data_IF_680721174857
#
_entry.id   IF_680721174857
#
_cell.length_a   1.000
_cell.length_b   1.000
_cell.length_c   1.000
_cell.angle_alpha   90.00
_cell.angle_beta   90.00
_cell.angle_gamma   90.00
#
_symmetry.space_group_name_H-M   'P 1'
#
loop_
_entity.id
_entity.type
_entity.pdbx_description
1 polymer ?
#
# COMPACT_ATOMS: atom_id res chain seq x y z
N UNK A 1 -22.28 -13.57 1.47
CA UNK A 1 -20.97 -13.74 1.55
C UNK A 1 -19.96 -12.91 2.63
N UNK A 2 -19.31 -13.12 3.07
CA UNK A 2 -18.45 -12.20 3.75
C UNK A 2 -17.51 -11.56 2.89
N UNK A 3 -17.01 -10.61 2.80
CA UNK A 3 -15.97 -10.28 2.03
C UNK A 3 -14.25 -11.15 2.45
N UNK A 4 -13.82 -11.61 1.39
CA UNK A 4 -12.52 -12.00 2.09
C UNK A 4 -11.16 -10.80 2.39
N UNK A 5 -11.29 -11.16 3.69
CA UNK A 5 -10.47 -10.28 4.90
C UNK A 5 -8.85 -10.41 4.62
N UNK A 6 -8.39 -10.70 3.53
CA UNK A 6 -7.23 -10.62 3.21
C UNK A 6 -6.78 -9.26 2.50
N UNK A 7 -7.28 -8.64 2.32
CA UNK A 7 -6.82 -7.28 1.77
C UNK A 7 -5.84 -6.58 2.48
N UNK A 8 -4.63 -6.21 2.48
CA UNK A 8 -3.32 -5.85 3.27
C UNK A 8 -3.54 -4.31 3.05
N UNK A 9 -3.88 -3.53 3.35
CA UNK A 9 -3.97 -1.99 3.34
C UNK A 9 -2.30 -1.04 3.91
N UNK A 10 -2.02 -0.37 2.78
CA UNK A 10 -0.71 -0.11 3.81
C UNK A 10 -0.65 1.65 3.23
N UNK A 11 -0.93 2.00 4.47
CA UNK A 11 -1.60 3.97 5.09
C UNK A 11 0.46 4.51 5.22
N UNK A 12 0.75 5.04 4.71
CA UNK A 12 2.02 6.03 4.38
C UNK A 12 1.90 7.23 4.48
N UNK A 13 2.80 8.06 5.30
CA UNK A 13 2.98 9.65 4.99
C UNK A 13 4.58 9.74 3.57
N UNK A 14 3.99 10.52 2.70
CA UNK A 14 5.02 11.02 1.88
C UNK A 14 6.07 11.79 2.03
N UNK A 15 7.07 10.91 2.79
CA UNK A 15 8.58 11.49 3.16
C UNK A 15 9.12 10.85 2.31
N UNK A 16 10.66 11.28 1.91
CA UNK A 16 11.19 10.87 1.07
C UNK A 16 11.85 9.21 1.96
N UNK A 17 11.93 9.18 3.36
CA UNK A 17 12.22 8.19 4.04
C UNK A 17 11.07 7.06 3.64
N UNK A 18 9.96 7.26 4.06
CA UNK A 18 8.82 6.39 4.03
C UNK A 18 8.80 5.99 2.87
N UNK A 19 9.18 6.55 1.38
CA UNK A 19 9.55 6.35 -0.12
C UNK A 19 10.12 5.03 -0.19
N UNK A 20 11.42 5.02 0.79
CA UNK A 20 12.48 4.27 0.15
C UNK A 20 12.24 2.87 0.97
N UNK A 21 12.04 2.98 2.47
CA UNK A 21 10.86 2.05 2.54
C UNK A 21 9.75 1.08 2.23
N UNK A 22 9.23 1.90 1.45
CA UNK A 22 7.89 1.61 0.65
C UNK A 22 8.47 0.80 -0.28
N UNK A 23 9.87 1.12 -1.25
CA UNK A 23 10.51 0.87 -2.19
C UNK A 23 10.74 -0.73 -1.54
N UNK A 24 11.10 -0.82 -0.68
CA UNK A 24 12.06 -2.74 -0.22
C UNK A 24 10.87 -2.81 0.17
N UNK A 25 10.03 -2.65 1.02
CA UNK A 25 8.84 -3.22 1.38
C UNK A 25 7.94 -4.00 0.53
N UNK A 26 7.69 -3.28 -0.53
CA UNK A 26 6.98 -3.74 -1.81
C UNK A 26 7.93 -4.98 -2.53
N UNK A 27 9.22 -4.91 -2.36
CA UNK A 27 9.95 -6.08 -3.06
C UNK A 27 9.61 -7.14 -2.42
N UNK A 28 9.26 -7.59 -1.03
CA UNK A 28 8.85 -8.71 -0.19
C UNK A 28 7.03 -8.99 -0.64
N UNK A 29 6.60 -7.53 -0.57
CA UNK A 29 5.21 -7.87 -1.10
C UNK A 29 4.68 -7.89 -2.53
N UNK A 30 5.82 -8.27 -3.41
CA UNK A 30 5.38 -8.68 -5.01
C UNK A 30 4.72 -9.46 -5.18
N UNK A 31 4.56 -10.87 -4.37
CA UNK A 31 3.77 -11.91 -4.67
C UNK A 31 2.38 -12.01 -4.15
N UNK A 32 1.91 -10.60 -2.99
CA UNK A 32 0.60 -10.05 -3.18
C UNK A 32 0.18 -8.48 -4.18
N UNK A 33 1.03 -8.32 -4.38
CA UNK A 33 1.01 -7.15 -5.50
C UNK A 33 0.36 -7.97 -6.45
N UNK A 34 0.87 -9.17 -7.08
CA UNK A 34 0.17 -9.78 -7.96
C UNK A 34 -1.28 -10.95 -7.67
N UNK A 35 -1.45 -10.83 -6.54
CA UNK A 35 -2.75 -11.49 -5.82
C UNK A 35 -3.46 -10.44 -5.84
N UNK A 36 -3.04 -9.15 -5.99
CA UNK A 36 -4.90 -8.28 -5.89
C UNK A 36 -5.28 -7.73 -4.72
N UNK A 37 -4.57 -8.05 -3.59
CA UNK A 37 -4.34 -8.31 -2.35
C UNK A 37 -4.13 -6.97 -1.34
N UNK A 38 -3.39 -6.12 -2.01
CA UNK A 38 -2.14 -5.17 -2.24
C UNK A 38 -3.28 -3.66 -2.08
N UNK A 39 -3.45 -2.92 -1.15
CA UNK A 39 -4.12 -1.66 -1.66
C UNK A 39 -3.02 -0.56 -1.18
N UNK A 40 -2.49 0.37 -1.78
CA UNK A 40 -1.75 1.57 -1.03
C UNK A 40 -2.33 2.78 -0.76
N UNK A 41 -2.33 3.38 0.06
CA UNK A 41 -2.89 4.84 0.37
C UNK A 41 -1.89 5.64 0.63
N UNK A 42 -1.42 6.66 0.29
CA UNK A 42 -0.88 7.82 0.98
C UNK A 42 -1.76 9.21 0.98
N UNK A 43 -1.05 10.27 1.59
CA UNK A 43 -1.54 11.55 1.54
C UNK A 43 -1.67 12.42 0.72
N UNK A 44 -0.46 11.84 -0.60
CA UNK A 44 -1.09 12.08 -1.89
C UNK A 44 -2.38 11.64 -2.90
N UNK A 45 -3.38 11.01 -2.05
CA UNK A 45 -4.36 10.33 -2.66
C UNK A 45 -4.66 11.26 -2.17
N UNK A 46 -4.97 12.11 -1.38
CA UNK A 46 -5.84 12.93 -0.45
C UNK A 46 -6.55 14.40 -1.51
N UNK A 47 -7.10 14.32 -2.31
CA UNK A 47 -7.83 15.38 -2.99
C UNK A 47 -8.14 16.56 -2.12
N UNK A 48 -7.14 17.93 -2.27
CA UNK A 48 -8.07 19.38 -1.33
C UNK A 48 -9.53 19.57 -2.44
N UNK A 49 -10.44 19.57 -1.73
CA UNK A 49 -11.91 20.12 -1.83
C UNK A 49 -11.37 21.57 -2.40
#
# INVERSE_FOLDING_TARGET
MPWPRSRVFISYSHNDQDQEFLKEFRVHLNPWEQTMTLDVWSDQNITPS
#
